data_IF_100149315627
#
_entry.id   IF_100149315627
#
_cell.length_a   1.000
_cell.length_b   1.000
_cell.length_c   1.000
_cell.angle_alpha   90.00
_cell.angle_beta   90.00
_cell.angle_gamma   90.00
#
_symmetry.space_group_name_H-M   'P 1'
#
loop_
_entity.id
_entity.type
_entity.pdbx_description
1 polymer ?
#
# COMPACT_ATOMS: atom_id res chain seq x y z
N UNK A 1 -68.52 -42.76 24.13
CA UNK A 1 -68.04 -43.69 23.11
C UNK A 1 -67.67 -43.20 22.14
N UNK A 2 -68.27 -42.02 21.35
CA UNK A 2 -67.08 -41.40 20.24
C UNK A 2 -66.24 -40.39 21.12
N UNK A 3 -65.99 -39.91 21.97
CA UNK A 3 -64.69 -39.38 22.94
C UNK A 3 -63.40 -40.16 22.65
N UNK A 4 -63.87 -41.62 22.90
CA UNK A 4 -62.93 -42.82 23.49
C UNK A 4 -62.02 -42.79 21.76
N UNK A 5 -62.64 -42.63 20.87
CA UNK A 5 -62.43 -43.05 19.14
C UNK A 5 -61.08 -41.61 18.99
N UNK A 6 -61.82 -40.85 19.50
CA UNK A 6 -60.82 -39.41 18.86
C UNK A 6 -59.27 -39.74 19.92
N UNK A 7 -59.19 -40.23 20.83
CA UNK A 7 -57.75 -40.19 21.64
C UNK A 7 -57.19 -40.92 21.30
N UNK A 8 -57.58 -42.24 20.23
CA UNK A 8 -57.15 -42.89 19.34
C UNK A 8 -56.80 -42.44 18.09
N UNK A 9 -57.18 -41.65 17.40
CA UNK A 9 -56.76 -41.33 16.37
C UNK A 9 -55.43 -41.07 16.10
N UNK A 10 -55.24 -41.39 14.77
CA UNK A 10 -53.89 -41.19 14.29
C UNK A 10 -53.32 -39.82 13.78
N UNK A 11 -54.68 -38.88 13.86
CA UNK A 11 -54.52 -37.06 14.35
C UNK A 11 -54.34 -36.77 15.49
N UNK A 12 -54.41 -37.41 16.77
CA UNK A 12 -54.20 -36.42 18.09
C UNK A 12 -52.62 -35.80 18.15
N UNK A 13 -52.97 -34.75 18.77
CA UNK A 13 -52.16 -33.98 19.03
C UNK A 13 -50.79 -34.31 19.28
N UNK A 14 -50.48 -35.23 20.15
CA UNK A 14 -49.64 -35.86 20.67
C UNK A 14 -48.58 -36.57 19.20
N UNK A 15 -49.45 -36.93 18.01
CA UNK A 15 -48.47 -37.11 17.16
C UNK A 15 -48.24 -36.44 15.98
N UNK A 16 -48.23 -35.32 16.02
CA UNK A 16 -48.13 -34.00 15.32
C UNK A 16 -46.72 -33.79 14.30
N UNK A 17 -45.70 -34.27 15.55
CA UNK A 17 -44.56 -33.90 14.91
C UNK A 17 -44.03 -34.94 13.90
N UNK A 18 -44.67 -36.36 13.98
CA UNK A 18 -44.91 -37.72 13.46
C UNK A 18 -45.16 -37.29 12.01
N UNK A 19 -46.64 -36.73 12.23
CA UNK A 19 -47.84 -36.11 11.27
C UNK A 19 -46.24 -35.65 9.93
N UNK A 20 -46.20 -34.24 11.08
CA UNK A 20 -45.46 -33.26 10.02
C UNK A 20 -44.06 -33.83 9.45
N UNK A 21 -43.61 -34.64 9.68
CA UNK A 21 -42.51 -35.39 9.39
C UNK A 21 -42.64 -36.19 8.02
N UNK A 22 -43.91 -37.13 7.97
CA UNK A 22 -43.93 -37.70 7.52
C UNK A 22 -44.73 -36.59 5.93
N UNK A 23 -45.76 -35.82 6.34
CA UNK A 23 -46.05 -34.77 5.47
C UNK A 23 -44.74 -34.08 4.31
N UNK A 24 -43.64 -33.61 5.18
CA UNK A 24 -42.57 -33.11 5.03
C UNK A 24 -41.69 -34.35 3.46
N UNK A 25 -42.12 -35.71 4.25
CA UNK A 25 -41.51 -36.25 3.37
C UNK A 25 -42.12 -36.72 2.16
N UNK A 26 -43.62 -36.76 2.32
CA UNK A 26 -44.56 -36.59 1.00
C UNK A 26 -44.07 -35.63 0.19
N UNK A 27 -44.08 -34.31 0.66
CA UNK A 27 -43.59 -32.71 -0.13
C UNK A 27 -42.30 -33.06 -0.90
N UNK A 28 -41.07 -33.65 -0.44
CA UNK A 28 -40.23 -34.23 -0.76
C UNK A 28 -40.42 -35.20 -1.85
N UNK A 29 -40.88 -36.33 -1.86
CA UNK A 29 -41.16 -37.14 -2.71
C UNK A 29 -42.33 -38.10 -2.12
N UNK A 30 -43.52 -38.07 -2.85
CA UNK A 30 -44.94 -39.04 -2.46
C UNK A 30 -44.78 -40.40 -2.73
N UNK A 31 -43.73 -40.59 -3.67
CA UNK A 31 -43.40 -41.72 -3.14
C UNK A 31 -42.95 -42.79 -1.99
N UNK A 32 -42.17 -42.26 -1.05
CA UNK A 32 -41.90 -42.63 -0.18
C UNK A 32 -42.47 -42.48 1.22
N UNK A 33 -44.14 -42.35 1.02
CA UNK A 33 -44.72 -42.85 1.76
C UNK A 33 -45.67 -43.80 1.65
N UNK A 34 -46.47 -44.74 2.56
CA UNK A 34 -47.29 -45.45 2.14
C UNK A 34 -48.57 -45.05 1.48
N UNK A 35 -49.37 -45.95 0.55
CA UNK A 35 -50.52 -45.62 -0.37
C UNK A 35 -51.43 -45.13 0.45
N UNK A 36 -51.55 -45.61 1.58
CA UNK A 36 -52.88 -44.46 2.44
C UNK A 36 -52.83 -43.47 2.88
N UNK A 37 -51.47 -42.31 3.17
CA UNK A 37 -51.09 -41.95 3.96
C UNK A 37 -51.01 -40.54 2.66
N UNK A 38 -50.45 -41.46 1.00
CA UNK A 38 -50.51 -40.37 0.13
C UNK A 38 -51.93 -39.98 -0.24
N UNK A 39 -52.94 -40.70 -0.30
CA UNK A 39 -54.37 -40.47 -0.57
C UNK A 39 -54.34 -39.39 -0.14
N UNK A 40 -54.17 -39.34 1.68
CA UNK A 40 -54.80 -38.63 2.86
C UNK A 40 -54.52 -37.11 2.01
N UNK A 41 -52.93 -37.22 1.99
CA UNK A 41 -52.23 -35.66 1.72
C UNK A 41 -52.39 -35.26 0.56
N UNK A 42 -52.64 -36.23 -0.61
CA UNK A 42 -53.04 -36.07 -1.89
C UNK A 42 -54.86 -34.85 -1.79
N UNK A 43 -55.97 -35.19 -0.97
CA UNK A 43 -57.24 -34.93 -0.84
C UNK A 43 -56.57 -33.64 0.24
N UNK A 44 -55.96 -33.42 0.93
CA UNK A 44 -55.59 -31.95 1.84
C UNK A 44 -55.07 -31.00 0.74
N UNK A 45 -54.24 -31.58 0.03
CA UNK A 45 -53.54 -30.13 -1.18
C UNK A 45 -54.84 -30.07 -1.95
N UNK A 46 -55.92 -30.99 -2.70
CA UNK A 46 -56.93 -30.36 -3.60
C UNK A 46 -58.10 -29.93 -2.60
N UNK A 47 -57.58 -29.23 -1.13
CA UNK A 47 -58.91 -29.25 -0.55
C UNK A 47 -59.38 -27.32 -0.52
N UNK A 48 -60.47 -27.12 -1.10
CA UNK A 48 -60.96 -25.52 -1.49
C UNK A 48 -60.40 -24.17 -0.34
N UNK A 49 -59.52 -23.79 -0.91
CA UNK A 49 -59.28 -22.58 0.18
C UNK A 49 -57.79 -22.91 0.66
N UNK A 50 -56.89 -23.70 0.37
CA UNK A 50 -55.27 -23.96 0.70
C UNK A 50 -54.41 -23.26 -0.27
N UNK A 51 -53.73 -22.40 0.67
CA UNK A 51 -52.97 -21.10 -0.29
C UNK A 51 -51.70 -21.82 -1.13
N UNK A 52 -51.86 -22.49 -2.30
CA UNK A 52 -50.85 -22.96 -3.36
C UNK A 52 -50.35 -24.11 -2.77
N UNK A 53 -49.71 -25.12 -3.54
CA UNK A 53 -49.13 -26.20 -2.99
C UNK A 53 -47.73 -25.73 -2.11
N UNK A 54 -48.34 -26.60 -1.08
CA UNK A 54 -47.10 -26.80 -0.21
C UNK A 54 -45.62 -27.01 -0.51
N UNK A 55 -44.00 -26.83 0.08
CA UNK A 55 -43.02 -26.85 -0.44
C UNK A 55 -42.34 -27.54 0.93
N UNK A 56 -41.38 -28.73 1.06
CA UNK A 56 -40.63 -29.42 1.35
C UNK A 56 -40.03 -28.11 1.93
N UNK A 57 -40.31 -27.99 3.47
CA UNK A 57 -39.05 -27.23 4.40
C UNK A 57 -37.95 -27.55 5.19
N UNK A 58 -37.74 -29.27 5.03
CA UNK A 58 -36.48 -29.80 5.67
C UNK A 58 -35.48 -29.41 4.74
N UNK A 59 -35.48 -29.58 3.68
CA UNK A 59 -34.28 -29.45 2.48
C UNK A 59 -33.86 -28.07 2.90
N UNK A 60 -34.57 -26.92 2.93
CA UNK A 60 -34.46 -25.36 3.31
C UNK A 60 -33.34 -25.61 4.04
N UNK A 61 -34.13 -25.89 5.35
CA UNK A 61 -33.34 -26.07 6.69
C UNK A 61 -31.90 -26.14 6.88
N UNK A 62 -32.14 -27.31 5.85
CA UNK A 62 -30.89 -28.13 6.03
C UNK A 62 -29.84 -27.72 5.50
N UNK A 63 -30.05 -26.80 4.20
CA UNK A 63 -29.04 -25.84 3.92
C UNK A 63 -28.68 -24.70 4.52
N UNK A 64 -29.51 -24.20 5.03
CA UNK A 64 -29.19 -22.98 6.81
C UNK A 64 -28.33 -23.40 7.41
N UNK A 65 -28.59 -24.62 7.89
CA UNK A 65 -28.14 -25.42 8.82
C UNK A 65 -26.06 -25.85 8.60
N UNK A 66 -26.16 -26.28 7.31
CA UNK A 66 -24.95 -26.29 6.98
C UNK A 66 -24.48 -24.94 6.56
N UNK A 67 -25.16 -24.19 5.96
CA UNK A 67 -24.51 -22.73 5.60
C UNK A 67 -23.76 -22.06 7.31
N UNK A 68 -24.60 -22.27 8.02
CA UNK A 68 -24.22 -21.70 9.34
C UNK A 68 -23.09 -22.80 10.01
N UNK A 69 -22.92 -23.96 9.78
CA UNK A 69 -21.35 -24.64 9.33
C UNK A 69 -20.24 -24.49 8.90
N UNK A 70 -20.44 -24.01 8.04
CA UNK A 70 -19.64 -23.27 6.77
C UNK A 70 -18.70 -21.70 7.76
N UNK A 71 -17.40 -21.77 7.35
CA UNK A 71 -16.82 -20.58 8.24
C UNK A 71 -17.86 -19.62 6.81
N UNK A 72 -18.42 -18.28 7.63
CA UNK A 72 -18.65 -17.14 7.02
C UNK A 72 -18.08 -16.66 6.08
N UNK A 73 -18.51 -16.76 4.50
CA UNK A 73 -17.14 -15.79 3.81
C UNK A 73 -16.91 -14.61 3.99
N UNK A 74 -15.64 -14.93 4.17
CA UNK A 74 -14.87 -13.58 4.15
C UNK A 74 -15.29 -12.33 3.63
N UNK A 75 -16.19 -11.33 3.73
CA UNK A 75 -16.57 -10.54 2.96
C UNK A 75 -15.02 -9.60 3.00
N UNK A 76 -14.21 -9.31 1.65
CA UNK A 76 -13.37 -8.54 1.54
C UNK A 76 -13.94 -7.08 1.93
N UNK A 77 -13.66 -6.23 2.62
CA UNK A 77 -14.12 -5.28 3.24
C UNK A 77 -13.64 -4.02 2.24
N UNK A 78 -14.57 -3.28 1.88
CA UNK A 78 -13.92 -2.40 0.64
C UNK A 78 -12.90 -1.49 1.31
N UNK A 79 -11.81 -1.03 0.62
CA UNK A 79 -10.40 -0.33 0.83
C UNK A 79 -10.81 0.99 1.85
N UNK A 80 -10.63 0.75 3.17
CA UNK A 80 -10.76 1.39 4.08
C UNK A 80 -10.01 2.99 3.84
N UNK A 81 -10.58 4.45 4.18
CA UNK A 81 -10.06 5.54 3.91
C UNK A 81 -8.72 5.50 4.13
N UNK A 82 -8.00 4.64 5.10
CA UNK A 82 -6.58 4.23 5.34
C UNK A 82 -6.27 3.74 4.06
N UNK A 83 -6.28 2.68 3.62
CA UNK A 83 -5.77 1.94 2.64
C UNK A 83 -5.65 2.69 1.72
N UNK A 84 -6.75 3.60 1.09
CA UNK A 84 -6.39 4.98 0.27
C UNK A 84 -4.98 6.05 0.06
N UNK A 85 -5.33 6.41 1.32
CA UNK A 85 -4.11 7.39 1.83
C UNK A 85 -2.79 7.03 2.18
N UNK A 86 -2.85 5.30 2.25
CA UNK A 86 -1.31 4.49 2.36
C UNK A 86 -1.03 4.36 0.89
N UNK A 87 -2.01 4.56 -0.26
CA UNK A 87 -1.03 4.35 -1.70
C UNK A 87 -1.03 5.60 -1.93
N UNK A 88 -1.81 6.74 -1.29
CA UNK A 88 -1.42 8.09 -2.08
C UNK A 88 0.34 8.03 -1.60
N UNK A 89 0.72 8.09 -0.16
CA UNK A 89 1.96 7.72 0.24
C UNK A 89 2.92 7.49 -0.33
N UNK A 90 2.91 6.04 -0.86
CA UNK A 90 3.13 5.08 -2.13
C UNK A 90 4.09 6.11 -3.31
N UNK A 91 2.55 6.72 -3.77
CA UNK A 91 2.65 7.43 -4.92
C UNK A 91 3.48 8.09 -5.30
N UNK A 92 3.76 9.39 -3.74
CA UNK A 92 4.45 10.65 -3.69
C UNK A 92 5.55 10.51 -3.30
N UNK A 93 5.93 9.31 -2.64
CA UNK A 93 7.39 8.97 -2.70
C UNK A 93 8.06 8.28 -4.07
N UNK A 94 7.06 7.59 -4.88
CA UNK A 94 7.29 7.58 -6.20
C UNK A 94 7.80 8.89 -6.66
N UNK A 95 6.92 9.91 -7.01
CA UNK A 95 6.72 11.12 -7.14
C UNK A 95 8.37 11.87 -7.17
N UNK A 96 8.48 11.81 -5.64
CA UNK A 96 9.99 12.19 -5.35
C UNK A 96 11.40 11.64 -6.23
N UNK A 97 11.06 10.46 -6.48
CA UNK A 97 12.32 9.39 -6.94
C UNK A 97 12.29 9.66 -8.71
N UNK A 98 11.37 10.02 -9.32
CA UNK A 98 10.75 10.45 -10.74
C UNK A 98 11.55 12.42 -10.86
N UNK A 99 10.43 13.09 -9.80
CA UNK A 99 11.03 14.23 -9.95
C UNK A 99 11.45 15.12 -8.97
N UNK A 100 12.11 14.67 -7.99
CA UNK A 100 12.98 15.17 -6.85
C UNK A 100 13.94 16.25 -7.12
N UNK A 101 14.89 15.38 -8.27
CA UNK A 101 15.83 16.48 -9.43
C UNK A 101 15.48 17.81 -9.45
N UNK A 102 14.42 17.99 -9.71
CA UNK A 102 13.60 19.49 -10.41
C UNK A 102 13.93 20.52 -9.15
N UNK A 103 13.36 19.87 -7.87
CA UNK A 103 13.32 20.55 -7.35
C UNK A 103 14.60 20.85 -6.26
N UNK A 104 15.48 19.72 -6.73
CA UNK A 104 16.89 19.69 -5.66
C UNK A 104 17.71 21.36 -5.68
N UNK A 105 18.77 21.54 -4.91
CA UNK A 105 19.04 22.73 -4.84
C UNK A 105 20.46 22.57 -5.48
N UNK A 106 20.61 22.56 -6.73
CA UNK A 106 21.81 22.82 -7.98
C UNK A 106 22.12 23.92 -8.07
N UNK A 107 21.58 25.04 -8.19
CA UNK A 107 22.16 26.11 -8.14
C UNK A 107 22.85 27.06 -7.41
N UNK A 108 24.47 26.73 -7.37
CA UNK A 108 24.97 27.98 -5.90
C UNK A 108 24.81 29.32 -5.36
N UNK A 109 24.45 29.63 -7.29
CA UNK A 109 24.20 31.05 -6.51
C UNK A 109 22.09 31.33 -6.98
N UNK A 110 21.88 30.59 -6.92
CA UNK A 110 20.43 30.51 -6.42
C UNK A 110 19.30 31.65 -7.52
N UNK A 111 19.83 31.11 -8.70
CA UNK A 111 19.55 32.28 -10.17
C UNK A 111 18.25 32.04 -10.30
N UNK A 112 17.83 30.66 -10.65
CA UNK A 112 16.72 29.95 -11.07
C UNK A 112 15.90 29.84 -9.71
N UNK A 113 14.37 30.18 -10.07
CA UNK A 113 13.46 29.81 -9.13
C UNK A 113 12.69 28.56 -9.25
N UNK A 114 12.47 27.90 -8.05
CA UNK A 114 11.79 26.46 -8.54
C UNK A 114 10.73 26.27 -9.18
N UNK A 115 10.62 25.80 -10.00
CA UNK A 115 9.09 25.01 -10.66
C UNK A 115 8.13 24.83 -9.49
N UNK A 116 7.23 25.02 -9.50
CA UNK A 116 5.85 24.60 -9.23
C UNK A 116 5.75 23.28 -9.64
N UNK A 117 5.93 21.86 -8.83
CA UNK A 117 5.30 20.76 -9.07
C UNK A 117 4.44 20.09 -8.17
N UNK A 118 3.28 20.30 -8.88
CA UNK A 118 1.97 19.70 -7.89
C UNK A 118 1.98 18.84 -7.63
N UNK A 119 2.94 17.19 -7.90
CA UNK A 119 3.17 16.16 -7.66
C UNK A 119 3.95 15.99 -6.30
N UNK A 120 4.66 16.99 -6.29
CA UNK A 120 5.70 16.92 -4.84
C UNK A 120 4.71 17.60 -3.66
N UNK A 121 3.63 18.34 -3.98
CA UNK A 121 3.35 18.93 -2.60
C UNK A 121 2.42 17.06 -2.45
N UNK A 122 1.77 17.30 -0.54
CA UNK A 122 0.92 16.67 -0.44
C UNK A 122 -0.23 16.57 -0.43
N UNK A 123 -0.74 17.87 -0.66
CA UNK A 123 -2.20 18.25 -1.26
C UNK A 123 -2.64 17.81 -2.56
N UNK A 124 -1.94 17.82 -3.36
CA UNK A 124 -1.93 17.02 -4.75
C UNK A 124 -2.84 15.53 -3.83
N UNK A 125 -2.79 14.94 -3.02
CA UNK A 125 -2.36 13.60 -2.65
C UNK A 125 -4.03 13.45 -1.96
N UNK A 126 -4.30 14.96 -1.37
CA UNK A 126 -5.87 14.77 -0.06
C UNK A 126 -5.06 14.62 1.00
N UNK A 127 -3.87 14.55 1.10
CA UNK A 127 -3.38 15.00 2.63
C UNK A 127 -3.94 16.66 3.10
N UNK A 128 -3.65 16.46 4.24
CA UNK A 128 -4.45 17.45 5.18
C UNK A 128 -3.51 17.46 6.23
N UNK A 129 -3.62 19.17 6.96
CA UNK A 129 -2.02 19.06 8.28
C UNK A 129 -2.67 17.99 9.30
N UNK A 130 -3.79 17.18 9.41
CA UNK A 130 -4.03 16.68 10.28
C UNK A 130 -3.25 15.24 10.10
N UNK A 131 -3.41 14.87 8.74
CA UNK A 131 -2.59 13.75 8.37
C UNK A 131 -1.30 13.45 8.34
N UNK A 132 -0.59 14.69 8.72
CA UNK A 132 1.03 14.42 9.19
C UNK A 132 1.81 13.95 10.16
N UNK A 133 0.26 13.67 11.47
CA UNK A 133 1.05 12.46 12.99
C UNK A 133 0.67 11.30 12.08
N UNK A 134 -0.16 11.15 11.20
CA UNK A 134 -0.79 9.58 11.02
C UNK A 134 0.68 8.63 10.43
N UNK A 135 0.32 7.32 11.02
CA UNK A 135 1.60 6.66 10.52
C UNK A 135 1.30 5.66 9.22
N UNK A 136 2.02 5.89 8.36
CA UNK A 136 1.79 4.92 7.34
C UNK A 136 3.36 4.23 7.08
N UNK A 137 3.18 3.00 6.43
CA UNK A 137 4.02 1.76 5.74
C UNK A 137 4.96 2.91 4.88
N UNK A 138 5.96 2.65 5.05
CA UNK A 138 6.89 3.33 3.69
C UNK A 138 7.36 2.64 2.95
N UNK A 139 6.46 1.08 2.65
CA UNK A 139 6.86 0.52 1.53
C UNK A 139 8.45 -0.02 1.10
N UNK A 140 8.62 0.07 0.02
CA UNK A 140 10.19 0.26 -0.80
C UNK A 140 11.03 0.96 -0.47
N UNK A 141 10.60 2.25 0.51
CA UNK A 141 11.52 3.33 0.60
C UNK A 141 12.89 2.91 1.96
N UNK A 142 13.70 2.64 1.46
CA UNK A 142 14.63 2.67 2.68
C UNK A 142 15.30 3.39 3.23
N UNK A 143 14.28 3.63 4.62
CA UNK A 143 14.35 4.56 5.96
C UNK A 143 14.63 3.33 6.61
N UNK A 144 15.22 2.81 7.30
CA UNK A 144 15.60 1.70 7.88
C UNK A 144 14.41 1.58 9.50
N UNK A 145 12.85 1.75 8.63
CA UNK A 145 11.87 1.43 9.35
C UNK A 145 11.03 0.98 8.54
N UNK A 146 9.41 -0.01 8.93
CA UNK A 146 8.73 -0.43 8.00
C UNK A 146 7.01 0.84 8.21
N UNK A 147 7.43 1.24 9.19
CA UNK A 147 6.20 2.41 9.48
C UNK A 147 7.08 4.30 9.90
N UNK A 148 6.46 5.12 9.64
CA UNK A 148 6.95 6.48 9.56
C UNK A 148 5.73 7.72 9.82
N UNK A 149 5.61 8.40 10.36
CA UNK A 149 4.45 9.46 10.14
C UNK A 149 4.95 10.04 9.09
N UNK A 150 3.60 10.37 8.35
CA UNK A 150 4.03 11.39 6.91
C UNK A 150 4.69 12.73 6.91
N UNK A 151 5.10 13.33 8.75
CA UNK A 151 5.73 14.05 8.44
C UNK A 151 7.37 13.91 8.27
N UNK A 152 7.45 12.65 8.73
CA UNK A 152 8.81 12.18 8.72
C UNK A 152 9.40 11.38 7.59
N UNK A 153 8.37 11.05 6.67
CA UNK A 153 8.71 10.34 5.73
C UNK A 153 8.28 12.04 4.40
N UNK A 154 7.61 12.59 4.38
CA UNK A 154 8.42 13.71 3.55
C UNK A 154 9.57 14.50 3.98
N UNK A 155 9.76 14.94 4.98
CA UNK A 155 11.25 15.11 5.42
C UNK A 155 12.35 14.37 4.72
N UNK A 156 11.94 13.01 4.63
CA UNK A 156 13.31 11.93 4.35
C UNK A 156 13.37 12.00 2.94
N UNK A 157 12.44 12.03 2.35
CA UNK A 157 12.09 12.24 0.92
C UNK A 157 12.45 13.55 -0.06
N UNK A 158 12.77 14.51 0.85
CA UNK A 158 12.68 15.83 0.56
C UNK A 158 14.54 16.19 0.46
N UNK A 159 14.37 15.44 2.04
CA UNK A 159 16.00 15.44 2.03
C UNK A 159 16.65 14.76 0.91
N UNK A 160 16.36 13.42 0.92
CA UNK A 160 16.55 12.52 0.00
C UNK A 160 17.45 12.72 -1.28
N UNK A 161 15.93 13.93 -1.84
CA UNK A 161 15.51 13.50 -3.20
C UNK A 161 15.77 14.86 -3.85
N UNK A 162 15.75 16.48 -3.10
CA UNK A 162 15.54 17.66 -3.28
C UNK A 162 16.76 18.50 -2.61
N UNK A 163 17.97 17.55 -1.63
CA UNK A 163 19.14 18.47 -1.34
C UNK A 163 19.72 19.13 -2.06
N UNK A 164 21.37 19.05 -2.13
CA UNK A 164 21.84 19.51 -2.64
C UNK A 164 22.28 18.41 -4.01
N UNK A 165 21.50 16.96 -3.79
CA UNK A 165 22.35 16.12 -4.50
C UNK A 165 20.47 15.88 -5.63
N UNK A 166 20.98 15.96 -7.18
CA UNK A 166 19.41 16.17 -8.22
C UNK A 166 19.58 14.62 -8.78
N UNK A 167 18.91 13.42 -7.75
CA UNK A 167 19.27 11.95 -8.40
C UNK A 167 18.27 11.55 -9.53
N UNK A 168 19.06 11.39 -10.96
CA UNK A 168 18.05 10.70 -11.94
C UNK A 168 18.57 9.75 -12.47
N UNK A 169 17.83 8.67 -12.53
CA UNK A 169 17.88 6.79 -12.08
C UNK A 169 16.39 6.41 -12.43
N UNK A 170 15.34 6.85 -12.27
CA UNK A 170 14.57 6.28 -12.60
C UNK A 170 13.70 5.67 -13.73
N UNK A 171 14.54 6.33 -14.82
CA UNK A 171 14.45 5.67 -16.36
C UNK A 171 14.98 4.73 -16.88
N UNK A 172 16.41 3.97 -16.01
CA UNK A 172 16.88 2.90 -15.93
C UNK A 172 15.68 1.66 -15.74
N UNK A 173 16.14 0.72 -17.19
CA UNK A 173 14.95 0.20 -17.22
C UNK A 173 14.73 -1.22 -16.08
N UNK A 174 16.41 -2.00 -16.05
CA UNK A 174 16.89 -2.26 -15.14
C UNK A 174 16.09 -2.23 -13.27
N UNK A 175 15.46 -3.14 -13.08
CA UNK A 175 14.89 -2.80 -11.54
C UNK A 175 16.36 -3.02 -10.46
N UNK A 176 17.16 -4.19 -10.94
CA UNK A 176 18.06 -4.36 -9.77
C UNK A 176 18.97 -2.98 -9.70
N UNK A 177 19.23 -2.56 -10.26
CA UNK A 177 20.09 -1.40 -10.74
C UNK A 177 19.52 0.09 -10.07
N UNK A 178 18.08 0.16 -10.41
CA UNK A 178 17.00 1.05 -9.38
C UNK A 178 17.15 0.88 -7.94
N UNK A 179 16.83 -0.42 -7.59
CA UNK A 179 16.77 -0.74 -6.14
C UNK A 179 17.82 -0.47 -5.59
N UNK A 180 19.13 -0.79 -6.34
CA UNK A 180 20.87 -0.45 -5.72
C UNK A 180 20.79 0.58 -5.33
N UNK A 181 20.70 1.93 -6.40
CA UNK A 181 20.76 3.25 -5.64
C UNK A 181 19.71 3.60 -5.11
N UNK A 182 18.37 3.29 -5.02
CA UNK A 182 17.77 3.31 -4.05
C UNK A 182 18.05 2.74 -2.51
N UNK A 183 19.20 1.88 -2.58
CA UNK A 183 19.89 1.13 -1.07
C UNK A 183 20.72 2.36 -1.01
N UNK A 184 21.16 3.00 -1.84
CA UNK A 184 22.73 3.78 -1.41
C UNK A 184 21.97 5.22 -1.04
N UNK A 185 21.08 5.66 -1.56
CA UNK A 185 20.48 6.82 -1.38
C UNK A 185 19.92 7.02 0.00
N UNK A 186 18.85 6.63 -0.21
CA UNK A 186 17.53 6.37 1.39
C UNK A 186 17.98 6.36 2.33
N UNK A 187 18.91 5.60 3.23
CA UNK A 187 19.25 5.47 3.84
C UNK A 187 19.80 6.35 4.77
N UNK A 188 21.11 6.89 3.97
CA UNK A 188 21.75 7.81 4.58
C UNK A 188 20.79 9.21 4.01
N UNK A 189 20.12 8.94 3.46
CA UNK A 189 19.01 10.45 2.89
C UNK A 189 19.82 11.26 2.14
N UNK A 190 20.65 10.91 1.14
CA UNK A 190 21.70 11.94 0.48
C UNK A 190 22.83 12.48 1.38
N UNK A 191 22.96 12.47 2.05
CA UNK A 191 23.72 13.27 3.66
C UNK A 191 24.88 12.37 4.17
N UNK A 192 26.09 12.16 3.00
CA UNK A 192 27.22 11.33 4.19
C UNK A 192 27.38 11.49 5.40
N UNK A 193 27.80 10.94 6.15
CA UNK A 193 28.50 11.23 7.30
C UNK A 193 29.82 10.88 7.43
N UNK A 194 30.72 12.46 7.28
CA UNK A 194 32.01 12.21 7.51
C UNK A 194 32.28 12.46 8.77
N UNK A 195 33.71 11.44 8.91
CA UNK A 195 34.64 11.90 10.22
C UNK A 195 35.07 13.13 10.07
N UNK A 196 35.71 13.55 11.44
CA UNK A 196 36.75 15.00 11.13
C UNK A 196 37.98 15.35 10.50
N UNK A 197 38.28 14.23 10.17
CA UNK A 197 40.03 13.41 9.26
C UNK A 197 39.12 14.48 8.04
N UNK A 198 38.85 13.46 7.63
CA UNK A 198 37.80 13.68 6.25
C UNK A 198 36.95 14.98 5.22
N UNK A 199 36.84 15.52 6.56
CA UNK A 199 36.05 16.84 6.59
C UNK A 199 37.38 18.33 6.51
N UNK A 200 38.36 17.79 6.97
CA UNK A 200 39.70 18.61 7.14
C UNK A 200 40.46 18.28 5.79
N UNK A 201 40.52 17.15 5.09
CA UNK A 201 41.00 16.64 4.12
C UNK A 201 40.45 17.64 2.55
N UNK A 202 39.13 17.09 2.49
CA UNK A 202 38.61 18.42 1.84
C UNK A 202 38.62 19.51 1.78
N UNK A 203 38.49 20.01 2.98
CA UNK A 203 38.89 21.46 3.04
C UNK A 203 40.47 21.91 2.83
N UNK A 204 41.23 20.54 2.82
CA UNK A 204 42.36 21.12 2.71
C UNK A 204 42.60 21.45 0.33
N UNK A 205 41.91 20.01 0.54
CA UNK A 205 41.94 19.81 -1.37
C UNK A 205 41.43 21.28 -2.03
N UNK A 206 40.12 21.47 -1.22
CA UNK A 206 39.62 23.06 -1.99
C UNK A 206 40.60 24.41 -1.76
N UNK A 207 40.95 24.23 -0.35
CA UNK A 207 42.37 25.32 -0.04
C UNK A 207 43.04 25.47 -1.21
N UNK A 208 43.71 24.13 -1.72
CA UNK A 208 44.85 24.01 -2.50
C UNK A 208 44.56 24.11 -4.13
N UNK A 209 43.21 24.03 -4.45
CA UNK A 209 42.60 24.26 -6.01
C UNK A 209 42.44 25.61 -5.92
N UNK A 210 41.77 26.41 -5.15
CA UNK A 210 42.06 27.54 -5.00
C UNK A 210 43.21 28.34 -5.10
N UNK A 211 43.68 28.44 -4.17
CA UNK A 211 45.29 28.78 -4.27
C UNK A 211 46.37 28.77 -5.17
N UNK A 212 46.60 27.68 -5.69
CA UNK A 212 47.28 27.46 -7.27
C UNK A 212 46.23 28.64 -8.09
N UNK A 213 45.20 28.81 -7.69
CA UNK A 213 44.57 29.15 -9.38
C UNK A 213 44.70 30.74 -8.74
N UNK A 214 44.78 31.84 -7.62
CA UNK A 214 45.12 32.78 -7.15
C UNK A 214 46.43 33.08 -7.42
N UNK A 215 47.89 32.30 -7.14
CA UNK A 215 49.00 32.16 -7.26
C UNK A 215 49.21 32.60 -8.94
N UNK A 216 48.46 31.61 -9.66
CA UNK A 216 48.82 31.65 -10.98
C UNK A 216 48.24 33.22 -11.52
N UNK A 217 46.83 33.36 -10.73
CA UNK A 217 46.51 34.75 -11.24
C UNK A 217 47.44 36.32 -11.12
N UNK A 218 48.08 36.14 -10.03
CA UNK A 218 49.45 36.70 -9.74
C UNK A 218 49.94 36.72 -10.67
N UNK A 219 50.64 35.80 -10.27
CA UNK A 219 52.34 35.53 -11.14
C UNK A 219 52.49 35.60 -12.58
N UNK A 220 51.23 35.21 -13.27
CA UNK A 220 51.42 34.92 -14.97
C UNK A 220 50.50 35.77 -15.28
N UNK A 221 50.35 37.24 -14.86
CA UNK A 221 49.39 38.12 -15.84
C UNK A 221 49.25 38.19 -17.19
N UNK A 222 48.34 38.50 -17.70
CA UNK A 222 47.99 38.25 -19.65
C UNK A 222 48.06 36.94 -20.50
N UNK A 223 48.58 35.73 -19.50
CA UNK A 223 48.66 34.19 -19.79
C UNK A 223 47.16 33.48 -19.82
N UNK A 224 47.22 32.74 -20.57
CA UNK A 224 45.37 32.35 -20.84
C UNK A 224 45.68 31.13 -20.04
N UNK A 225 44.86 31.14 -19.07
CA UNK A 225 44.34 30.31 -18.18
C UNK A 225 43.04 29.87 -18.03
N UNK A 226 42.55 28.21 -18.77
CA UNK A 226 41.28 27.87 -18.13
C UNK A 226 41.27 27.74 -16.79
N UNK A 227 40.64 28.75 -15.90
CA UNK A 227 40.26 28.90 -14.48
C UNK A 227 39.88 28.09 -14.27
N UNK A 228 39.92 27.58 -12.98
CA UNK A 228 38.96 26.51 -12.63
C UNK A 228 37.72 27.36 -11.13
N UNK A 229 38.31 28.76 -11.15
CA UNK A 229 37.46 29.26 -10.55
C UNK A 229 35.74 29.21 -10.03
N UNK A 230 35.66 28.54 -8.97
CA UNK A 230 33.69 28.26 -8.83
C UNK A 230 33.58 27.26 -9.10
N UNK A 231 34.78 25.68 -9.75
CA UNK A 231 34.72 24.53 -10.27
C UNK A 231 35.44 23.60 -9.38
N UNK A 232 36.21 24.61 -8.14
CA UNK A 232 36.97 23.74 -7.22
C UNK A 232 36.76 22.73 -6.63
N UNK A 233 35.49 22.11 -6.45
CA UNK A 233 34.86 20.99 -5.89
C UNK A 233 35.11 19.93 -7.20
N UNK A 234 35.49 19.75 -8.05
CA UNK A 234 35.67 19.31 -9.12
C UNK A 234 37.15 18.52 -8.49
N UNK A 235 38.42 18.89 -8.32
CA UNK A 235 39.22 18.14 -7.51
C UNK A 235 39.24 17.67 -6.35
N UNK A 236 37.90 17.92 -5.55
CA UNK A 236 37.84 17.31 -4.30
C UNK A 236 36.89 16.04 -5.05
N UNK A 237 36.69 16.04 -5.71
CA UNK A 237 35.78 14.74 -6.43
C UNK A 237 36.53 14.10 -7.15
N UNK A 238 37.60 14.19 -8.04
CA UNK A 238 38.44 13.64 -8.72
C UNK A 238 39.45 12.77 -7.74
N UNK A 239 39.67 13.56 -6.54
CA UNK A 239 40.69 12.93 -5.45
C UNK A 239 40.43 11.49 -4.48
N UNK A 240 38.62 12.06 -4.25
CA UNK A 240 37.88 10.82 -3.94
C UNK A 240 37.63 9.73 -4.59
N UNK A 241 37.78 9.97 -6.09
CA UNK A 241 37.52 8.67 -7.07
C UNK A 241 39.01 7.97 -7.19
N UNK A 242 39.47 8.79 -7.25
CA UNK A 242 41.49 8.18 -7.34
C UNK A 242 41.66 7.43 -5.73
N UNK A 243 40.94 8.10 -5.04
CA UNK A 243 41.01 7.29 -3.60
C UNK A 243 40.36 5.67 -3.33
N UNK A 244 38.87 5.86 -4.13
CA UNK A 244 38.14 4.83 -3.98
C UNK A 244 38.06 3.57 -5.29
N UNK A 245 38.94 4.28 -6.27
CA UNK A 245 39.31 3.39 -7.16
C UNK A 245 40.77 3.03 -7.05
N UNK A 246 41.57 3.47 -6.23
CA UNK A 246 42.94 2.54 -6.07
C UNK A 246 42.65 1.44 -4.87
N UNK A 247 41.77 1.69 -3.63
CA UNK A 247 41.72 0.82 -2.68
C UNK A 247 40.83 -0.98 -2.96
#
# INVERSE_FOLDING_TARGET
MMRQMLGNSYLFGANAPFIEELYEQYLDNPASVAEQWRDYFDQLQNMPGAGGPDVAHAPIISSFAQRAKMPALRTIPAPSLSDRKQVSVLQMINAYRFLGNRWAQLDPLKRTDRPQIAELDPAFYGFTEADLGQNFNTGSFAMGRERATLREILEAVRQTYCGSIGAEYMYIADIAQKRWIQSQLEPIRSTPNYDAAQKKHILERVTAAETIEKYLHTKYVGQKRFSLEGGESTIVSLDELIRAAGS
#
